data_IF_960429905230
#
_entry.id   IF_960429905230
#
_cell.length_a   1.000
_cell.length_b   1.000
_cell.length_c   1.000
_cell.angle_alpha   90.00
_cell.angle_beta   90.00
_cell.angle_gamma   90.00
#
_symmetry.space_group_name_H-M   'P 1'
#
loop_
_entity.id
_entity.type
_entity.pdbx_description
1 polymer ?
#
# COMPACT_ATOMS: atom_id res chain seq x y z
N UNK A 1 39.80 -44.48 3.21
CA UNK A 1 38.45 -44.87 2.73
C UNK A 1 37.57 -45.09 3.82
N UNK A 2 36.32 -44.35 4.09
CA UNK A 2 35.19 -44.37 2.92
C UNK A 2 35.46 -42.79 2.81
N UNK A 3 34.93 -41.97 1.40
CA UNK A 3 34.37 -40.82 1.13
C UNK A 3 33.07 -40.45 1.17
N UNK A 4 32.66 -39.55 1.31
CA UNK A 4 31.34 -39.26 1.43
C UNK A 4 31.39 -37.36 0.34
N UNK A 5 31.08 -37.43 -0.77
CA UNK A 5 31.33 -36.59 -1.76
C UNK A 5 29.91 -35.85 -1.34
N UNK A 6 29.94 -34.16 -2.10
CA UNK A 6 28.60 -33.85 -2.22
C UNK A 6 27.27 -33.82 -1.90
N UNK A 7 26.85 -32.62 -1.40
CA UNK A 7 25.59 -32.20 -2.06
C UNK A 7 25.40 -30.55 -1.84
N UNK A 8 25.28 -30.04 -2.86
CA UNK A 8 24.74 -28.33 -2.54
C UNK A 8 23.34 -27.90 -1.95
N UNK A 9 23.48 -26.82 -1.08
CA UNK A 9 22.18 -26.40 -0.54
C UNK A 9 22.43 -25.11 -1.20
N UNK A 10 22.56 -24.58 -3.01
CA UNK A 10 22.00 -23.13 -3.30
C UNK A 10 20.81 -23.21 -3.10
N UNK A 11 20.31 -22.60 -1.88
CA UNK A 11 18.68 -22.08 -1.80
C UNK A 11 18.38 -20.99 -2.62
N UNK A 12 17.72 -21.15 -4.28
CA UNK A 12 17.59 -19.89 -5.35
C UNK A 12 16.59 -18.89 -3.95
N UNK A 13 17.31 -17.58 -4.22
CA UNK A 13 16.35 -16.79 -4.12
C UNK A 13 15.26 -16.63 -5.27
N UNK A 14 13.85 -16.79 -5.07
CA UNK A 14 13.17 -16.73 -6.13
C UNK A 14 12.92 -14.98 -6.14
N UNK A 15 13.97 -14.45 -7.06
CA UNK A 15 13.75 -13.00 -7.21
C UNK A 15 12.64 -12.62 -8.18
N UNK A 16 11.46 -11.98 -7.42
CA UNK A 16 10.57 -11.27 -8.58
C UNK A 16 11.26 -10.57 -9.50
N UNK A 17 11.60 -10.80 -10.96
CA UNK A 17 11.90 -10.55 -11.62
C UNK A 17 11.11 -9.47 -12.11
N UNK A 18 10.72 -8.26 -12.01
CA UNK A 18 10.23 -7.06 -12.47
C UNK A 18 10.62 -7.77 -14.54
N UNK A 19 9.76 -8.77 -14.88
CA UNK A 19 10.32 -9.25 -16.20
C UNK A 19 10.04 -7.99 -16.98
N UNK A 20 10.61 -7.68 -17.84
CA UNK A 20 11.24 -6.79 -19.14
C UNK A 20 10.34 -6.58 -20.07
N UNK A 21 9.09 -7.35 -20.28
CA UNK A 21 7.57 -7.13 -21.53
C UNK A 21 6.85 -6.30 -20.69
N UNK A 22 6.95 -5.73 -19.57
CA UNK A 22 5.61 -4.55 -19.38
C UNK A 22 6.05 -3.27 -20.39
N UNK A 23 6.67 -3.40 -21.71
CA UNK A 23 6.59 -2.44 -22.12
C UNK A 23 5.92 -2.48 -23.97
N UNK A 24 5.48 -3.72 -24.00
CA UNK A 24 4.52 -3.70 -24.79
C UNK A 24 3.10 -4.69 -24.72
N UNK A 25 2.71 -4.15 -23.67
CA UNK A 25 1.13 -5.18 -23.33
C UNK A 25 0.07 -3.66 -22.38
N UNK A 26 0.04 -2.70 -23.15
CA UNK A 26 -1.00 -1.66 -23.30
C UNK A 26 -1.97 -1.71 -24.09
N UNK A 27 -2.47 -3.11 -25.09
CA UNK A 27 -3.64 -2.91 -25.65
C UNK A 27 -4.33 -4.39 -25.39
N UNK A 28 -4.11 -5.55 -24.20
CA UNK A 28 -4.76 -6.71 -24.46
C UNK A 28 -5.13 -6.64 -22.65
N UNK A 29 -5.83 -6.11 -22.38
CA UNK A 29 -6.97 -5.75 -21.09
C UNK A 29 -7.98 -6.77 -21.70
N UNK A 30 -8.20 -8.10 -20.58
CA UNK A 30 -9.01 -9.05 -20.86
C UNK A 30 -10.73 -9.04 -20.59
N UNK A 31 -11.44 -8.43 -21.57
CA UNK A 31 -12.84 -8.22 -21.54
C UNK A 31 -13.54 -9.40 -20.29
N UNK A 32 -13.71 -9.32 -19.36
CA UNK A 32 -14.43 -10.53 -18.50
C UNK A 32 -16.00 -10.35 -18.94
N UNK A 33 -16.70 -10.97 -18.84
CA UNK A 33 -18.19 -11.35 -20.24
C UNK A 33 -19.54 -10.51 -18.83
N UNK A 34 -19.02 -9.78 -18.02
CA UNK A 34 -19.85 -8.87 -17.23
C UNK A 34 -19.41 -7.25 -17.45
N UNK A 35 -18.79 -6.59 -18.65
CA UNK A 35 -19.20 -5.46 -19.77
C UNK A 35 -18.88 -4.29 -18.54
N UNK A 36 -18.24 -4.23 -17.54
CA UNK A 36 -17.67 -3.51 -16.76
C UNK A 36 -16.19 -3.34 -16.23
N UNK A 37 -15.54 -2.79 -17.65
CA UNK A 37 -14.71 -1.73 -16.48
C UNK A 37 -14.37 -1.30 -15.97
N UNK A 38 -14.47 -1.13 -14.34
CA UNK A 38 -15.07 -0.33 -13.40
C UNK A 38 -13.28 0.44 -13.55
N UNK A 39 -13.97 2.37 -13.64
CA UNK A 39 -12.98 3.06 -13.66
C UNK A 39 -12.44 3.39 -12.56
N UNK A 40 -12.30 2.35 -11.55
CA UNK A 40 -11.77 2.56 -9.89
C UNK A 40 -10.77 2.74 -9.54
N UNK A 41 -9.39 2.53 -9.95
CA UNK A 41 -8.15 2.14 -10.29
C UNK A 41 -7.14 3.04 -10.97
N UNK A 42 -7.56 4.11 -12.02
CA UNK A 42 -6.61 4.84 -12.83
C UNK A 42 -5.87 5.47 -12.21
N UNK A 43 -6.11 5.95 -11.07
CA UNK A 43 -4.83 6.90 -10.38
C UNK A 43 -4.01 6.44 -9.63
N UNK A 44 -4.59 5.03 -9.29
CA UNK A 44 -3.12 3.78 -8.42
C UNK A 44 -2.74 3.47 -9.66
N UNK A 45 -3.19 3.22 -11.22
CA UNK A 45 -2.91 2.22 -11.82
C UNK A 45 -1.38 3.65 -12.76
N UNK A 46 -1.66 4.89 -12.35
CA UNK A 46 -1.14 6.57 -13.02
C UNK A 46 0.13 6.60 -12.20
N UNK A 47 -0.09 6.36 -10.83
CA UNK A 47 0.37 6.62 -9.66
C UNK A 47 2.32 5.26 -9.77
N UNK A 48 1.70 3.85 -10.03
CA UNK A 48 2.96 2.92 -10.38
C UNK A 48 3.65 3.37 -11.57
N UNK A 49 2.72 4.24 -12.46
CA UNK A 49 3.21 4.32 -13.74
C UNK A 49 4.98 5.37 -13.78
N UNK A 50 4.02 6.34 -13.19
CA UNK A 50 4.67 7.20 -12.77
C UNK A 50 6.52 7.20 -11.85
N UNK A 51 6.01 6.06 -10.92
CA UNK A 51 7.22 5.71 -9.67
C UNK A 51 8.02 4.54 -10.66
N UNK A 52 7.66 3.81 -11.68
CA UNK A 52 8.64 3.06 -12.57
C UNK A 52 8.96 4.27 -13.43
N UNK A 53 8.46 5.20 -14.58
CA UNK A 53 9.42 5.88 -14.84
C UNK A 53 10.33 6.70 -14.59
N UNK A 54 10.01 7.44 -13.14
CA UNK A 54 11.29 8.10 -12.69
C UNK A 54 12.55 7.04 -11.96
N UNK A 55 12.04 5.36 -12.13
CA UNK A 55 12.99 4.39 -11.67
C UNK A 55 13.13 4.84 -9.95
N UNK A 56 11.78 4.53 -9.40
CA UNK A 56 11.58 4.54 -8.24
C UNK A 56 11.26 2.86 -7.65
N UNK A 57 11.70 2.29 -7.60
CA UNK A 57 11.09 1.26 -7.21
C UNK A 57 10.91 0.84 -5.54
N UNK A 58 9.49 0.33 -5.51
CA UNK A 58 9.07 0.42 -4.16
C UNK A 58 10.22 -1.24 -3.81
N UNK A 59 9.88 -1.14 -2.55
CA UNK A 59 10.77 -2.09 -1.48
C UNK A 59 9.61 -3.30 -1.74
N UNK A 60 10.95 -4.52 -2.44
CA UNK A 60 10.16 -5.76 -2.73
C UNK A 60 9.57 -6.96 -1.23
N UNK A 61 8.35 -6.86 -0.60
CA UNK A 61 8.32 -8.03 -0.07
C UNK A 61 7.14 -8.72 -0.44
N UNK A 62 6.56 -9.79 0.30
CA UNK A 62 6.39 -11.04 -0.10
C UNK A 62 4.66 -10.27 -0.54
N UNK A 63 4.15 -11.01 -0.93
CA UNK A 63 3.30 -10.18 -1.81
C UNK A 63 1.57 -10.84 -0.66
N UNK A 64 0.90 -10.60 -0.04
CA UNK A 64 -0.03 -11.47 0.70
C UNK A 64 -1.10 -11.76 -0.35
N UNK A 65 -1.67 -13.05 -0.05
CA UNK A 65 -2.59 -13.81 -0.81
C UNK A 65 -3.84 -12.69 -0.41
N UNK A 66 -5.19 -13.22 -1.13
CA UNK A 66 -6.66 -13.09 -1.01
C UNK A 66 -7.03 -13.51 0.16
N UNK A 67 -6.75 -14.09 0.99
CA UNK A 67 -7.14 -15.39 2.13
C UNK A 67 -6.40 -14.31 3.23
N UNK A 68 -4.87 -13.94 3.27
CA UNK A 68 -4.59 -13.05 3.98
C UNK A 68 -5.54 -11.41 4.13
N UNK A 69 -5.62 -11.09 3.09
CA UNK A 69 -6.88 -9.90 2.79
C UNK A 69 -7.88 -10.30 3.24
N UNK A 70 -8.71 -11.39 3.30
CA UNK A 70 -9.79 -11.67 4.38
C UNK A 70 -9.49 -11.53 5.33
N UNK A 71 -8.92 -12.08 6.36
CA UNK A 71 -8.14 -12.49 7.39
C UNK A 71 -7.95 -11.19 7.79
N UNK A 72 -7.48 -10.38 7.26
CA UNK A 72 -7.13 -8.82 7.94
C UNK A 72 -8.81 -8.40 7.82
N UNK A 73 -9.12 -8.36 7.05
CA UNK A 73 -10.88 -7.45 6.82
C UNK A 73 -11.24 -7.79 8.21
N UNK A 74 -11.52 -9.52 8.22
CA UNK A 74 -11.78 -9.72 9.74
C UNK A 74 -11.61 -9.58 10.94
N UNK A 75 -10.17 -9.89 11.05
CA UNK A 75 -9.36 -8.84 11.72
C UNK A 75 -9.87 -7.69 12.45
N UNK A 76 -9.53 -6.96 11.60
CA UNK A 76 -10.28 -5.32 11.61
C UNK A 76 -11.18 -5.14 12.09
N UNK A 77 -12.14 -5.57 11.36
CA UNK A 77 -13.83 -5.81 11.29
C UNK A 77 -14.03 -5.22 10.07
N UNK A 78 -13.64 -4.53 8.99
CA UNK A 78 -13.99 -3.58 8.60
C UNK A 78 -13.58 -4.33 7.18
N UNK A 79 -13.91 -3.48 5.74
CA UNK A 79 -14.20 -3.62 4.54
C UNK A 79 -12.60 -2.77 3.68
N UNK A 80 -11.80 -3.06 3.00
CA UNK A 80 -11.14 -2.00 2.80
C UNK A 80 -11.81 -1.86 1.23
N UNK A 81 -11.09 -0.15 1.01
CA UNK A 81 -11.32 0.36 -0.20
C UNK A 81 -10.70 -0.65 -1.08
N UNK A 82 -11.06 -0.77 -2.31
CA UNK A 82 -10.56 -1.62 -3.71
C UNK A 82 -9.30 -1.00 -3.79
N UNK A 83 -8.80 0.35 -3.71
CA UNK A 83 -7.87 0.43 -4.46
C UNK A 83 -6.34 0.53 -3.55
N UNK A 84 -6.69 0.44 -2.09
CA UNK A 84 -6.29 -0.07 -1.12
C UNK A 84 -5.93 -1.30 -1.04
N UNK A 85 -6.88 -2.34 -1.15
CA UNK A 85 -6.69 -3.86 -1.59
C UNK A 85 -5.98 -4.29 -2.43
N UNK A 86 -5.80 -3.80 -3.69
CA UNK A 86 -4.88 -4.18 -4.65
C UNK A 86 -3.99 -3.30 -4.57
N UNK A 87 -3.29 -2.58 -4.02
CA UNK A 87 -2.06 -2.08 -3.55
C UNK A 87 -1.22 -3.19 -2.48
N UNK A 88 -2.32 -4.01 -1.48
CA UNK A 88 -2.29 -4.67 -0.69
C UNK A 88 -1.68 -6.02 -1.59
N UNK A 89 -2.39 -6.29 -2.90
CA UNK A 89 -2.36 -7.60 -3.41
C UNK A 89 -1.28 -7.83 -4.22
N UNK A 90 -0.82 -6.45 -4.56
CA UNK A 90 0.45 -6.46 -6.07
C UNK A 90 2.01 -5.89 -5.09
N UNK A 91 1.47 -4.89 -3.79
CA UNK A 91 2.96 -4.43 -3.46
C UNK A 91 2.87 -4.99 -1.82
N UNK A 92 2.21 -5.48 -1.01
CA UNK A 92 2.25 -6.03 0.32
C UNK A 92 2.04 -4.76 0.87
N UNK A 93 2.91 -3.47 1.26
CA UNK A 93 3.17 -2.52 1.41
C UNK A 93 3.49 -1.45 0.19
N UNK A 94 3.97 -0.42 0.52
CA UNK A 94 4.69 0.67 -0.24
C UNK A 94 5.35 1.38 0.42
N UNK A 95 6.67 0.96 0.35
CA UNK A 95 7.80 2.32 0.87
C UNK A 95 8.86 2.52 -0.47
N UNK A 96 8.84 3.80 -0.62
CA UNK A 96 9.85 4.17 -1.88
C UNK A 96 10.24 5.89 -1.22
N UNK A 97 11.15 5.45 -0.93
CA UNK A 97 11.73 7.61 -0.66
C UNK A 97 10.82 7.68 0.25
N UNK A 98 10.25 9.18 0.52
CA UNK A 98 9.19 9.83 1.70
C UNK A 98 8.11 8.85 1.65
N UNK A 99 7.41 7.96 0.71
CA UNK A 99 6.46 7.62 0.81
C UNK A 99 6.20 6.37 1.64
N UNK A 100 6.16 5.97 3.18
CA UNK A 100 5.80 4.89 3.51
C UNK A 100 4.28 4.70 4.09
N UNK A 101 3.33 3.74 3.18
CA UNK A 101 2.53 2.54 3.74
C UNK A 101 2.11 1.60 3.90
N UNK A 102 1.87 1.70 5.26
CA UNK A 102 1.98 0.61 5.82
C UNK A 102 0.95 -0.33 4.94
N UNK A 103 0.90 -1.92 5.59
CA UNK A 103 0.27 -2.85 4.58
C UNK A 103 0.87 -4.74 5.36
N UNK A 104 1.00 -5.24 4.20
CA UNK A 104 1.69 -6.95 4.63
C UNK A 104 2.83 -6.69 4.27
N UNK A 105 4.03 -7.02 5.62
CA UNK A 105 5.42 -7.24 4.36
C UNK A 105 5.55 -8.90 5.08
N UNK A 106 6.66 -9.08 5.16
CA UNK A 106 7.51 -10.47 5.18
C UNK A 106 6.87 -11.13 6.32
N UNK A 107 6.76 -10.08 7.52
CA UNK A 107 6.43 -10.91 8.80
C UNK A 107 4.25 -11.35 8.60
N UNK A 108 3.74 -11.48 7.49
CA UNK A 108 2.20 -11.28 7.29
C UNK A 108 1.78 -10.61 8.50
N UNK A 109 0.30 -10.78 8.77
CA UNK A 109 -0.47 -10.51 9.71
C UNK A 109 0.10 -9.94 11.21
N UNK A 110 1.21 -10.84 11.68
CA UNK A 110 1.89 -10.90 12.94
C UNK A 110 2.75 -10.15 12.91
N UNK A 111 3.01 -8.95 12.55
CA UNK A 111 3.76 -8.36 12.67
C UNK A 111 3.99 -7.35 13.59
N UNK A 112 4.92 -6.50 13.66
CA UNK A 112 5.07 -6.22 15.33
C UNK A 112 5.49 -4.38 14.95
N UNK A 113 5.46 -4.07 14.24
CA UNK A 113 6.33 -2.58 13.37
C UNK A 113 5.31 -1.73 12.41
N UNK A 114 5.52 -0.49 12.77
CA UNK A 114 4.71 0.87 12.54
C UNK A 114 4.29 0.85 10.99
N UNK A 115 4.67 -0.35 10.50
CA UNK A 115 4.48 -0.44 8.46
C UNK A 115 3.46 -1.58 8.24
N UNK A 116 3.28 -2.62 9.84
CA UNK A 116 2.30 -3.66 9.69
C UNK A 116 1.44 -2.70 9.58
N UNK A 117 -0.20 -2.94 9.07
CA UNK A 117 -1.09 -2.30 8.98
C UNK A 117 -2.15 -3.06 10.16
N UNK A 118 -2.00 -4.11 10.28
CA UNK A 118 -2.76 -4.70 11.90
C UNK A 118 -2.43 -4.39 13.12
N UNK A 119 -0.89 -4.59 13.41
CA UNK A 119 -0.15 -3.90 14.42
C UNK A 119 -0.41 -2.13 14.67
N UNK A 120 -0.32 -1.36 13.40
CA UNK A 120 -0.56 -0.16 13.74
C UNK A 120 -2.26 0.33 13.87
N UNK A 121 -3.12 -0.32 13.44
CA UNK A 121 -4.41 -0.06 13.71
C UNK A 121 -5.00 -0.81 14.73
N UNK A 122 -4.47 -1.84 15.49
CA UNK A 122 -5.02 -2.10 16.75
C UNK A 122 -4.33 -1.32 18.22
N UNK A 123 -2.62 -1.24 17.87
CA UNK A 123 -2.21 -0.06 18.79
C UNK A 123 -3.07 1.17 18.67
N UNK A 124 -3.55 2.17 18.17
CA UNK A 124 -4.01 2.93 17.68
C UNK A 124 -5.16 3.05 17.97
N UNK A 125 -6.38 1.91 17.92
CA UNK A 125 -7.64 1.72 18.62
C UNK A 125 -7.66 1.47 20.27
N UNK A 126 -6.65 0.36 20.56
CA UNK A 126 -6.43 0.13 21.90
C UNK A 126 -6.08 1.38 22.69
N UNK A 127 -5.24 2.58 22.01
CA UNK A 127 -4.73 4.23 22.67
C UNK A 127 -5.82 4.90 22.41
N UNK A 128 -7.44 4.72 22.10
CA UNK A 128 -8.40 5.56 21.55
C UNK A 128 -8.42 6.39 20.29
N UNK A 129 -7.25 6.17 19.80
CA UNK A 129 -6.96 7.27 18.90
C UNK A 129 -7.42 7.42 17.52
N UNK A 130 -8.25 6.35 17.29
CA UNK A 130 -8.76 5.82 16.03
C UNK A 130 -10.34 5.02 16.32
N UNK A 131 -10.73 5.19 15.69
CA UNK A 131 -12.30 4.13 15.92
C UNK A 131 -12.12 3.06 15.33
N UNK A 132 -13.50 2.21 15.62
CA UNK A 132 -13.62 0.61 14.67
C UNK A 132 -13.58 0.62 13.07
N UNK A 133 -13.69 1.41 12.79
CA UNK A 133 -14.07 1.99 11.19
C UNK A 133 -13.08 2.19 10.56
N UNK A 134 -11.89 2.85 11.21
CA UNK A 134 -10.81 3.11 10.52
C UNK A 134 -9.31 2.66 10.87
N UNK A 135 -8.97 2.74 9.90
CA UNK A 135 -7.47 2.02 9.44
C UNK A 135 -5.90 3.00 9.63
N UNK A 136 -5.42 2.49 9.63
CA UNK A 136 -4.13 3.22 10.38
C UNK A 136 -2.92 3.35 9.17
N UNK A 137 -2.94 4.22 8.17
CA UNK A 137 -1.82 3.87 6.72
C UNK A 137 -0.57 4.00 7.05
N UNK A 138 -0.13 5.60 7.48
CA UNK A 138 1.31 5.73 6.91
C UNK A 138 1.89 7.10 8.26
N UNK A 139 2.52 7.02 8.18
CA UNK A 139 2.64 8.64 9.51
C UNK A 139 2.62 10.09 8.41
N UNK A 140 1.87 11.31 8.83
CA UNK A 140 2.67 12.72 8.33
C UNK A 140 3.24 13.01 8.92
N UNK A 141 4.69 13.53 8.67
CA UNK A 141 5.60 13.72 9.25
C UNK A 141 5.90 13.37 10.18
N UNK A 142 6.39 14.64 11.58
CA UNK A 142 6.48 13.90 12.99
C UNK A 142 4.86 14.12 13.57
N UNK A 143 4.68 13.53 13.63
CA UNK A 143 3.34 12.99 14.86
C UNK A 143 2.44 12.88 14.44
N UNK A 144 1.81 14.17 13.39
CA UNK A 144 0.33 13.41 12.57
C UNK A 144 0.39 12.00 11.49
N UNK A 145 -0.59 11.66 11.45
CA UNK A 145 -0.97 10.58 11.04
C UNK A 145 -1.69 10.44 9.92
N UNK A 146 -1.98 9.84 8.51
CA UNK A 146 -2.89 9.33 8.19
C UNK A 146 -3.49 7.95 8.27
N UNK A 147 -5.25 7.82 7.84
CA UNK A 147 -5.97 6.90 8.19
C UNK A 147 -6.98 6.93 6.94
N UNK A 148 -7.89 5.64 6.87
CA UNK A 148 -8.55 5.31 5.97
C UNK A 148 -10.24 4.86 6.87
N UNK A 149 -10.73 5.71 6.72
CA UNK A 149 -12.50 5.38 7.57
C UNK A 149 -13.30 4.62 6.46
N UNK A 150 -12.95 3.22 6.94
CA UNK A 150 -13.53 2.24 6.42
C UNK A 150 -15.17 2.38 6.30
N UNK A 151 -15.75 3.42 7.27
CA UNK A 151 -17.44 3.33 7.54
C UNK A 151 -17.77 3.84 6.50
N UNK A 152 -16.88 4.88 5.76
CA UNK A 152 -17.68 6.26 4.47
C UNK A 152 -17.29 5.54 3.10
N UNK A 153 -17.52 4.38 2.98
CA UNK A 153 -17.42 3.39 1.70
C UNK A 153 -18.21 3.87 0.82
N UNK A 154 -17.70 4.70 -0.29
CA UNK A 154 -18.82 5.03 -1.15
C UNK A 154 -19.36 4.10 -2.73
N UNK A 155 -19.93 4.49 -3.34
CA UNK A 155 -21.02 3.75 -4.49
C UNK A 155 -19.63 2.61 -5.17
N UNK A 156 -18.20 3.26 -5.30
CA UNK A 156 -17.56 2.15 -5.90
C UNK A 156 -16.55 1.46 -4.91
N UNK A 157 -17.43 1.58 -4.18
CA UNK A 157 -16.08 0.68 -2.73
C UNK A 157 -15.06 1.43 -2.34
N UNK A 158 -14.71 2.78 -2.82
CA UNK A 158 -13.62 3.45 -2.08
C UNK A 158 -14.19 4.32 -0.99
N UNK A 159 -13.11 4.72 0.04
CA UNK A 159 -13.32 5.52 1.59
C UNK A 159 -12.00 6.72 1.35
N UNK A 160 -12.50 7.79 1.87
CA UNK A 160 -11.90 9.00 2.30
C UNK A 160 -10.30 8.33 3.09
N UNK A 161 -9.35 9.25 2.55
CA UNK A 161 -8.49 9.20 3.16
C UNK A 161 -8.20 10.56 4.18
N UNK A 162 -7.98 10.35 5.57
CA UNK A 162 -7.85 11.63 6.40
C UNK A 162 -6.71 11.75 7.61
N UNK A 163 -6.47 12.91 7.50
CA UNK A 163 -5.08 12.74 8.69
C UNK A 163 -5.39 13.41 9.91
N UNK A 164 -4.88 12.76 11.33
CA UNK A 164 -5.04 13.20 12.41
C UNK A 164 -3.81 13.91 13.09
N UNK A 165 -3.64 14.82 14.03
CA UNK A 165 -2.88 14.64 14.71
C UNK A 165 -2.58 13.38 15.86
N UNK A 166 -0.81 13.66 16.35
CA UNK A 166 -0.78 12.25 17.03
C UNK A 166 -1.50 11.53 17.78
N UNK A 167 -2.42 12.87 18.68
CA UNK A 167 -2.74 13.07 20.01
C UNK A 167 -4.64 11.89 19.81
N UNK A 168 -4.91 12.10 18.55
CA UNK A 168 -5.84 10.87 17.87
C UNK A 168 -6.77 11.78 17.12
N UNK A 169 -7.50 11.73 17.08
CA UNK A 169 -8.92 11.92 15.68
C UNK A 169 -10.16 12.66 16.89
N UNK A 170 -9.90 12.84 18.05
CA UNK A 170 -10.82 13.34 18.78
C UNK A 170 -10.06 14.68 18.96
N UNK A 171 -8.97 15.35 18.50
CA UNK A 171 -8.52 16.37 18.00
C UNK A 171 -8.65 17.15 17.30
N UNK A 172 -9.59 16.44 16.21
CA UNK A 172 -9.60 16.59 14.41
C UNK A 172 -8.77 16.36 13.56
N UNK A 173 -9.60 16.31 12.78
CA UNK A 173 -8.86 15.64 11.35
C UNK A 173 -9.59 16.04 10.20
N UNK A 174 -8.73 16.38 8.95
CA UNK A 174 -8.41 16.72 8.14
C UNK A 174 -8.70 15.78 7.18
N UNK A 175 -9.73 16.04 6.06
CA UNK A 175 -10.04 14.85 4.87
C UNK A 175 -8.86 16.07 3.71
N UNK A 176 -8.31 14.44 3.59
CA UNK A 176 -6.59 14.49 2.51
C UNK A 176 -7.13 13.74 1.47
N UNK A 177 -7.78 13.35 0.88
CA UNK A 177 -8.27 12.62 0.14
C UNK A 177 -9.43 11.88 0.18
N UNK A 178 -10.38 11.75 -1.33
CA UNK A 178 -11.51 11.11 -1.31
C UNK A 178 -11.33 10.13 -1.48
N UNK A 179 -10.66 9.30 -1.49
CA UNK A 179 -10.08 7.56 -2.28
C UNK A 179 -8.30 7.23 -1.93
N UNK A 180 -8.18 6.03 -1.56
CA UNK A 180 -6.81 6.29 -1.63
C UNK A 180 -6.19 6.09 -2.55
N UNK A 181 -6.59 6.17 -4.14
CA UNK A 181 -5.84 5.99 -5.01
C UNK A 181 -5.18 7.59 -5.20
N UNK A 182 -6.27 8.52 -4.96
CA UNK A 182 -6.14 9.66 -5.33
C UNK A 182 -5.01 10.19 -4.04
N UNK A 183 -5.11 10.11 -3.11
CA UNK A 183 -4.04 9.93 -1.66
C UNK A 183 -2.60 9.62 -2.85
N UNK A 184 -2.97 8.15 -2.81
CA UNK A 184 -1.02 7.70 -3.86
C UNK A 184 -0.50 8.44 -4.83
N UNK A 185 -1.49 8.73 -5.81
CA UNK A 185 -1.20 9.56 -6.87
C UNK A 185 -0.94 11.21 -6.55
N UNK A 186 -1.30 11.75 -5.76
CA UNK A 186 -0.90 12.66 -4.90
C UNK A 186 0.89 12.73 -4.41
N UNK A 187 0.78 11.64 -3.68
CA UNK A 187 1.98 11.72 -2.71
C UNK A 187 3.18 11.42 -3.62
N UNK A 188 2.63 10.51 -5.04
CA UNK A 188 3.96 10.24 -5.97
C UNK A 188 4.25 11.53 -6.91
N UNK A 189 3.32 11.89 -6.80
CA UNK A 189 3.73 13.99 -8.13
C UNK A 189 4.01 14.22 -6.75
N UNK A 190 4.10 14.74 -5.73
CA UNK A 190 4.48 15.39 -4.63
C UNK A 190 6.35 14.74 -5.00
N UNK A 191 6.34 13.67 -4.33
CA UNK A 191 7.87 13.02 -4.23
C UNK A 191 8.75 12.99 -5.42
N UNK A 192 7.94 13.27 -6.88
CA UNK A 192 8.61 13.40 -8.05
C UNK A 192 9.01 14.53 -8.27
N UNK A 193 8.17 15.90 -7.81
CA UNK A 193 8.79 17.31 -7.83
C UNK A 193 9.51 17.60 -6.99
N UNK A 194 9.48 17.24 -6.09
CA UNK A 194 10.21 17.57 -4.69
C UNK A 194 11.90 16.83 -5.17
N UNK A 195 12.17 15.86 -5.78
CA UNK A 195 13.23 15.16 -6.96
C UNK A 195 13.81 16.10 -8.29
N UNK A 196 13.03 16.95 -8.69
CA UNK A 196 13.22 17.62 -9.57
C UNK A 196 13.74 18.88 -9.27
N UNK A 197 13.61 19.41 -8.32
CA UNK A 197 13.72 20.73 -7.02
C UNK A 197 15.30 20.48 -7.00
N UNK A 198 15.54 19.63 -6.05
CA UNK A 198 16.89 18.94 -5.99
C UNK A 198 18.11 18.55 -6.59
N UNK A 199 17.65 18.92 -8.46
CA UNK A 199 18.80 18.18 -9.64
C UNK A 199 18.75 20.00 -10.26
N UNK A 200 18.17 20.82 -10.60
CA UNK A 200 17.92 22.14 -11.11
C UNK A 200 18.64 23.45 -9.81
N UNK A 201 19.42 22.53 -9.10
CA UNK A 201 20.19 23.56 -7.81
C UNK A 201 21.47 23.66 -7.75
N UNK A 202 22.20 22.88 -8.72
CA UNK A 202 23.64 22.66 -8.80
C UNK A 202 24.38 22.78 -9.88
#
# INVERSE_FOLDING_TARGET
MPRLDDDKLVGGIANCKLDENIARQVDDFAVNSSGKCTMTEQAYREALKLLKENGLDPLPVKCPSYEDIMRLEQRLNVQLPNSYRTMLLELGLLQVESIDIAGIGNSGLEGKNASNIVFATEKDRAEGLISGSMVRIGTSGYGPFYFIDCGELDGRGEAPVWEAPGNGVSHGKDRIADSFDDFLLREVRNLIEGLNDETEGE
#
